data_IF_163540542520
#
_entry.id   IF_163540542520
#
_cell.length_a   1.000
_cell.length_b   1.000
_cell.length_c   1.000
_cell.angle_alpha   90.00
_cell.angle_beta   90.00
_cell.angle_gamma   90.00
#
_symmetry.space_group_name_H-M   'P 1'
#
loop_
_entity.id
_entity.type
_entity.pdbx_description
1 polymer ?
#
# COMPACT_ATOMS: atom_id res chain seq x y z
N UNK A 1 4.45 -3.19 -16.92
CA UNK A 1 4.70 -3.07 -15.79
C UNK A 1 6.78 -2.71 -15.37
N UNK A 2 7.21 -3.99 -16.17
CA UNK A 2 8.62 -3.96 -16.07
C UNK A 2 9.06 -2.57 -16.66
N UNK A 3 8.83 -2.46 -18.56
CA UNK A 3 9.30 -1.23 -18.72
C UNK A 3 9.16 -0.22 -17.82
N UNK A 4 7.86 0.51 -17.48
CA UNK A 4 7.97 1.71 -16.56
C UNK A 4 8.43 2.11 -15.39
N UNK A 5 9.09 0.66 -14.31
CA UNK A 5 10.02 0.24 -14.01
C UNK A 5 11.62 0.66 -13.91
N UNK A 6 11.57 0.31 -15.28
CA UNK A 6 13.19 0.59 -15.86
C UNK A 6 13.66 1.90 -15.95
N UNK A 7 12.62 2.80 -16.51
CA UNK A 7 12.69 5.07 -16.63
C UNK A 7 12.97 5.12 -14.97
N UNK A 8 13.30 4.28 -13.79
CA UNK A 8 13.35 5.01 -12.76
C UNK A 8 14.59 4.71 -12.13
N UNK A 9 15.69 4.63 -12.99
CA UNK A 9 17.26 4.23 -12.69
C UNK A 9 18.13 5.36 -12.29
N UNK A 10 17.59 6.62 -11.43
CA UNK A 10 17.89 8.00 -10.99
C UNK A 10 18.37 7.23 -9.71
N UNK A 11 19.60 8.25 -8.92
CA UNK A 11 20.03 7.81 -7.58
C UNK A 11 18.52 8.53 -7.00
N UNK A 12 18.11 8.14 -5.38
CA UNK A 12 17.12 8.36 -4.63
C UNK A 12 16.95 9.77 -4.59
N UNK A 13 18.15 11.03 -4.35
CA UNK A 13 18.10 11.80 -4.08
C UNK A 13 17.08 12.54 -5.20
N UNK A 14 17.35 12.19 -6.79
CA UNK A 14 16.66 12.41 -7.28
C UNK A 14 15.17 12.17 -8.07
N UNK A 15 14.61 11.26 -6.95
CA UNK A 15 13.67 10.49 -7.43
C UNK A 15 12.08 11.13 -6.77
N UNK A 16 11.69 11.22 -7.86
CA UNK A 16 10.19 12.20 -7.47
C UNK A 16 9.56 10.80 -6.17
N UNK A 17 8.39 11.33 -5.30
CA UNK A 17 7.57 10.78 -4.86
C UNK A 17 6.69 9.59 -5.92
N UNK A 18 6.02 8.32 -5.29
CA UNK A 18 5.66 7.26 -6.13
C UNK A 18 3.92 6.83 -5.65
N UNK A 19 3.35 6.91 -6.90
CA UNK A 19 2.33 6.63 -6.44
C UNK A 19 1.66 5.21 -7.07
N UNK A 20 1.80 3.99 -6.37
CA UNK A 20 1.44 2.70 -7.69
C UNK A 20 -0.85 2.54 -7.18
N UNK A 21 -1.38 2.69 -8.19
CA UNK A 21 -2.51 3.30 -8.15
C UNK A 21 -3.25 1.78 -9.04
N UNK A 22 -4.32 1.25 -9.00
CA UNK A 22 -5.05 0.34 -9.40
C UNK A 22 -5.89 -0.04 -8.53
N UNK A 23 -6.78 -1.55 -8.76
CA UNK A 23 -7.53 -2.55 -8.13
C UNK A 23 -6.90 -3.56 -7.00
N UNK A 24 -7.14 -4.10 -6.01
CA UNK A 24 -7.07 -4.39 -5.35
C UNK A 24 -6.02 -6.00 -5.73
N UNK A 25 -5.26 -6.74 -4.62
CA UNK A 25 -4.65 -7.53 -5.02
C UNK A 25 -3.67 -7.79 -6.65
N UNK A 26 -3.33 -7.18 -7.56
CA UNK A 26 -2.85 -6.98 -8.42
C UNK A 26 -1.32 -6.75 -8.49
N UNK A 27 -1.02 -7.09 -7.16
CA UNK A 27 0.28 -7.13 -6.75
C UNK A 27 1.16 -5.44 -6.60
N UNK A 28 0.27 -4.63 -6.44
CA UNK A 28 1.41 -3.25 -6.43
C UNK A 28 1.79 -3.03 -5.23
N UNK A 29 1.97 -3.96 -3.85
CA UNK A 29 2.87 -4.00 -2.82
C UNK A 29 4.09 -4.82 -3.26
N UNK A 30 3.90 -5.48 -4.40
CA UNK A 30 5.44 -6.83 -4.68
C UNK A 30 6.04 -5.38 -5.89
N UNK A 31 5.11 -4.74 -6.49
CA UNK A 31 5.91 -4.18 -7.33
C UNK A 31 6.34 -2.38 -6.39
N UNK A 32 5.89 -2.07 -5.15
CA UNK A 32 6.74 -1.01 -5.04
C UNK A 32 7.83 -1.57 -4.36
N UNK A 33 8.12 -2.66 -3.27
CA UNK A 33 9.33 -3.30 -2.85
C UNK A 33 10.14 -3.68 -3.76
N UNK A 34 9.71 -4.46 -5.04
CA UNK A 34 10.80 -4.31 -6.57
C UNK A 34 11.34 -3.31 -6.59
N UNK A 35 10.93 -2.04 -6.17
CA UNK A 35 10.75 -0.81 -6.59
C UNK A 35 12.13 -0.28 -5.06
N UNK A 36 11.97 -0.41 -4.22
CA UNK A 36 12.65 -0.49 -3.14
C UNK A 36 14.06 -1.01 -2.79
N UNK A 37 13.66 -2.40 -3.63
CA UNK A 37 14.65 -3.64 -3.53
C UNK A 37 16.22 -3.13 -4.34
N UNK A 38 16.05 -2.38 -5.68
CA UNK A 38 16.91 -1.61 -6.53
C UNK A 38 17.68 -0.91 -5.28
N UNK A 39 17.49 0.38 -4.44
CA UNK A 39 18.09 0.95 -3.41
C UNK A 39 18.28 0.24 -2.19
N UNK A 40 18.54 -0.99 -2.15
CA UNK A 40 18.40 -1.45 -0.68
C UNK A 40 19.90 -2.19 -0.74
N UNK A 41 20.92 -1.80 0.01
CA UNK A 41 22.37 -2.72 0.00
C UNK A 41 21.99 -4.08 0.54
N UNK A 42 21.00 -4.42 1.35
CA UNK A 42 20.99 -6.22 1.66
C UNK A 42 19.97 -6.40 0.83
N UNK A 43 19.21 -6.02 -0.25
CA UNK A 43 17.95 -6.42 -1.18
C UNK A 43 16.71 -6.60 -0.43
N UNK A 44 16.28 -5.90 0.89
CA UNK A 44 15.44 -6.03 1.64
C UNK A 44 15.56 -7.84 2.92
N UNK A 45 16.89 -8.33 2.65
CA UNK A 45 16.44 -9.49 3.39
C UNK A 45 16.26 -9.30 4.74
N UNK A 46 16.89 -7.93 5.22
CA UNK A 46 16.42 -7.81 6.48
C UNK A 46 15.27 -6.77 7.20
N UNK A 47 14.18 -7.52 7.28
CA UNK A 47 13.12 -6.89 7.86
C UNK A 47 12.66 -6.84 9.54
N UNK A 48 12.57 -5.77 9.87
CA UNK A 48 12.14 -6.13 11.70
C UNK A 48 10.85 -5.48 11.78
N UNK A 49 9.80 -5.84 12.30
CA UNK A 49 8.84 -5.20 13.17
C UNK A 49 9.41 -4.20 14.49
N UNK A 50 8.93 -3.03 14.29
CA UNK A 50 8.72 -2.20 15.51
C UNK A 50 7.49 -2.04 16.31
N UNK A 51 7.50 -2.18 17.29
CA UNK A 51 6.28 -2.10 18.55
C UNK A 51 6.37 -0.28 18.57
N UNK A 52 5.54 0.71 18.01
CA UNK A 52 5.23 1.52 18.47
C UNK A 52 4.20 1.60 19.46
N UNK A 53 4.43 1.89 20.97
CA UNK A 53 3.51 2.07 22.03
C UNK A 53 2.84 3.65 22.04
N UNK A 54 1.77 3.81 21.47
CA UNK A 54 0.78 4.91 21.90
C UNK A 54 0.11 5.05 23.48
N UNK A 55 0.63 5.99 23.92
CA UNK A 55 -0.41 6.23 25.47
C UNK A 55 -0.17 5.24 26.21
N UNK A 56 0.68 4.20 26.33
CA UNK A 56 0.56 3.08 27.15
C UNK A 56 -0.46 2.44 26.64
N UNK A 57 -1.47 2.01 25.38
CA UNK A 57 -2.76 1.73 25.56
C UNK A 57 -2.68 0.32 24.39
N UNK A 58 -2.42 1.02 23.17
CA UNK A 58 -2.47 0.20 22.27
C UNK A 58 -1.21 0.44 21.08
N UNK A 59 -0.33 -0.98 20.70
CA UNK A 59 0.87 -0.83 20.03
C UNK A 59 0.63 -1.32 18.52
N UNK A 60 1.33 -0.37 17.75
CA UNK A 60 1.18 -0.40 16.71
C UNK A 60 2.74 -1.43 16.15
N UNK A 61 2.14 -1.88 14.84
CA UNK A 61 3.68 -2.77 14.60
C UNK A 61 3.77 -2.29 12.83
N UNK A 62 5.14 -1.75 13.03
CA UNK A 62 5.67 -0.93 11.56
C UNK A 62 6.52 -1.91 11.37
N UNK A 63 6.82 -1.61 9.77
CA UNK A 63 8.16 -2.85 9.29
C UNK A 63 9.08 -1.91 9.11
N UNK A 64 10.06 -2.02 9.04
CA UNK A 64 11.81 -1.55 8.72
C UNK A 64 12.28 -2.14 7.65
N UNK A 65 13.24 -1.97 6.88
CA UNK A 65 14.80 -2.44 6.54
C UNK A 65 15.63 -1.49 6.77
N UNK A 66 16.49 -1.63 6.11
CA UNK A 66 18.09 -0.71 5.73
C UNK A 66 17.69 0.30 5.12
N UNK A 67 16.23 0.62 4.18
CA UNK A 67 16.31 1.80 3.04
C UNK A 67 14.45 2.22 3.91
N UNK A 68 13.92 0.85 3.77
CA UNK A 68 12.30 1.59 4.18
C UNK A 68 11.67 1.24 4.93
N UNK A 69 10.78 2.00 5.50
CA UNK A 69 9.69 2.21 6.64
C UNK A 69 8.37 2.38 6.01
N UNK A 70 7.58 0.72 6.30
CA UNK A 70 6.16 0.12 6.20
C UNK A 70 5.25 0.99 6.92
N UNK A 71 4.35 1.99 6.37
CA UNK A 71 3.14 1.85 7.44
C UNK A 71 2.07 1.43 6.61
N UNK A 72 0.81 1.16 7.37
CA UNK A 72 -0.45 0.92 6.93
C UNK A 72 -1.57 1.83 7.52
N UNK A 73 -1.75 2.72 6.57
CA UNK A 73 -2.94 3.66 6.83
C UNK A 73 -4.05 3.59 7.81
N UNK A 74 -4.66 2.19 7.07
CA UNK A 74 -5.80 2.16 7.67
C UNK A 74 -5.43 1.50 8.85
N UNK A 75 -4.41 0.45 9.33
CA UNK A 75 -4.16 0.83 11.13
C UNK A 75 -4.04 2.08 11.93
N UNK A 76 -3.90 3.01 10.99
CA UNK A 76 -3.91 4.04 12.37
C UNK A 76 -4.84 4.98 13.26
N UNK A 77 -6.23 4.58 11.82
CA UNK A 77 -7.55 4.76 12.75
C UNK A 77 -7.67 6.22 13.22
N UNK A 78 -8.42 6.51 14.14
CA UNK A 78 -8.49 8.11 14.85
C UNK A 78 -7.46 8.77 15.28
N UNK A 79 -6.37 7.84 15.56
CA UNK A 79 -5.18 8.69 16.03
C UNK A 79 -3.76 9.25 14.89
N UNK A 80 -4.55 8.79 13.69
CA UNK A 80 -3.41 9.16 12.76
C UNK A 80 -2.28 10.05 12.71
N UNK A 81 -3.30 11.35 13.19
CA UNK A 81 -2.40 12.55 12.96
C UNK A 81 -1.10 12.61 13.99
N UNK A 82 -1.48 12.25 15.19
CA UNK A 82 -0.53 11.69 16.33
C UNK A 82 0.58 10.39 15.91
N UNK A 83 0.43 9.62 15.93
CA UNK A 83 0.77 8.51 15.45
C UNK A 83 1.50 8.37 14.19
N UNK A 84 1.18 9.15 12.98
CA UNK A 84 2.27 9.73 11.99
C UNK A 84 3.35 10.84 12.45
N UNK A 85 2.88 12.09 13.47
CA UNK A 85 4.12 12.66 13.78
C UNK A 85 5.04 12.03 14.57
N UNK A 86 4.77 10.90 15.33
CA UNK A 86 5.62 9.92 16.06
C UNK A 86 6.40 9.13 15.41
N UNK A 87 5.64 8.38 14.75
CA UNK A 87 6.40 7.93 13.69
C UNK A 87 7.45 8.13 12.73
N UNK A 88 7.31 9.60 12.59
CA UNK A 88 7.91 10.85 10.99
C UNK A 88 9.09 11.24 12.18
N UNK A 89 9.02 11.62 13.11
CA UNK A 89 10.11 11.93 13.90
C UNK A 89 10.99 11.16 14.20
N UNK A 90 10.50 9.99 15.05
CA UNK A 90 11.26 8.89 14.74
C UNK A 90 12.15 8.17 13.24
N UNK A 91 11.78 8.18 12.35
CA UNK A 91 12.45 7.97 11.33
C UNK A 91 13.44 9.22 10.87
N UNK A 92 13.12 10.97 11.19
CA UNK A 92 14.09 11.83 11.22
C UNK A 92 15.09 11.54 11.80
N UNK A 93 15.08 11.09 12.93
CA UNK A 93 15.99 10.69 14.27
C UNK A 93 16.92 9.53 13.83
N UNK A 94 16.14 8.22 13.23
CA UNK A 94 17.38 7.21 12.52
C UNK A 94 17.84 7.92 11.16
N UNK A 95 17.69 8.24 10.37
CA UNK A 95 18.11 8.72 9.24
C UNK A 95 19.53 9.99 9.56
N UNK A 96 18.74 10.96 10.79
CA UNK A 96 19.98 11.73 10.78
C UNK A 96 21.17 10.89 11.44
N UNK A 97 20.79 10.12 12.09
CA UNK A 97 21.99 9.26 12.71
C UNK A 97 22.65 8.08 11.94
N UNK A 98 21.97 8.25 10.43
CA UNK A 98 22.83 7.46 9.13
C UNK A 98 23.79 7.96 8.49
N UNK A 99 24.71 7.14 7.49
CA UNK A 99 25.76 7.77 7.24
C UNK A 99 25.05 8.13 5.45
N UNK A 100 23.99 7.39 4.73
CA UNK A 100 23.60 8.06 4.03
C UNK A 100 22.27 8.97 3.59
N UNK A 101 21.54 9.19 4.83
CA UNK A 101 20.69 10.36 5.11
C UNK A 101 19.54 9.74 4.27
N UNK A 102 19.41 9.12 3.53
CA UNK A 102 18.22 8.04 3.18
C UNK A 102 17.28 7.79 3.12
N UNK A 103 16.30 7.38 3.00
CA UNK A 103 14.73 6.84 3.42
C UNK A 103 14.05 6.95 2.57
N UNK A 104 13.04 5.74 2.30
CA UNK A 104 11.95 5.63 1.34
C UNK A 104 10.86 5.03 2.82
N UNK A 105 9.59 5.72 2.59
CA UNK A 105 8.62 5.59 3.52
C UNK A 105 7.78 5.00 2.61
N UNK A 106 7.07 3.88 2.75
CA UNK A 106 6.22 2.75 1.79
C UNK A 106 4.74 2.98 2.76
N UNK A 107 3.74 3.50 1.99
CA UNK A 107 2.27 4.42 2.70
C UNK A 107 1.80 3.28 2.24
N UNK A 108 0.85 1.64 2.79
CA UNK A 108 0.10 1.09 1.96
C UNK A 108 -1.58 1.65 2.48
N UNK A 109 -2.58 0.85 1.97
CA UNK A 109 -4.00 1.57 1.79
C UNK A 109 -3.94 3.35 1.98
N UNK A 110 -3.54 3.89 1.02
CA UNK A 110 -3.14 4.76 1.26
C UNK A 110 -4.61 5.66 1.26
N UNK A 111 -5.74 4.99 0.32
CA UNK A 111 -7.38 5.75 0.10
C UNK A 111 -7.84 5.48 1.39
N UNK A 112 -7.48 4.30 2.74
CA UNK A 112 -7.68 4.97 4.08
C UNK A 112 -7.25 5.67 5.45
N UNK A 113 -6.74 6.88 4.48
CA UNK A 113 -6.23 7.68 5.03
C UNK A 113 -7.11 8.12 5.75
N UNK A 114 -6.93 8.71 7.04
CA UNK A 114 -7.40 9.64 7.92
C UNK A 114 -7.50 10.88 7.52
N UNK A 115 -8.50 11.87 7.37
CA UNK A 115 -8.81 12.66 6.34
C UNK A 115 -8.18 14.09 7.23
N UNK A 116 -8.04 14.38 8.61
CA UNK A 116 -7.34 15.25 9.52
C UNK A 116 -5.69 14.70 9.16
N UNK A 117 -5.35 13.37 8.95
CA UNK A 117 -3.78 13.16 8.41
C UNK A 117 -3.72 13.99 6.87
N UNK A 118 -4.52 13.41 6.28
CA UNK A 118 -4.47 13.93 4.71
C UNK A 118 -4.34 15.42 4.77
N UNK A 119 -4.93 16.30 5.18
CA UNK A 119 -5.07 17.38 5.34
C UNK A 119 -3.48 17.97 5.27
N UNK A 120 -2.79 17.52 6.48
CA UNK A 120 -1.38 17.94 6.63
C UNK A 120 -0.59 16.86 5.63
N UNK A 121 -0.61 16.15 5.77
CA UNK A 121 0.13 15.41 4.90
C UNK A 121 0.98 15.97 3.97
N UNK A 122 0.80 17.32 3.38
CA UNK A 122 1.54 18.18 1.93
C UNK A 122 2.82 18.32 3.00
N UNK A 123 2.64 18.73 4.13
CA UNK A 123 3.16 19.25 5.45
C UNK A 123 5.03 18.49 5.08
N UNK A 124 4.82 17.15 5.36
CA UNK A 124 5.36 16.04 5.49
C UNK A 124 6.53 15.81 4.35
N UNK A 125 5.81 16.11 3.07
CA UNK A 125 6.31 16.14 1.58
C UNK A 125 7.34 17.42 1.48
N UNK A 126 7.23 18.55 2.24
CA UNK A 126 7.97 19.66 2.55
C UNK A 126 8.63 19.95 3.05
N UNK A 127 8.94 19.23 4.44
CA UNK A 127 9.54 19.38 5.59
C UNK A 127 11.12 19.28 5.20
N UNK A 128 11.69 18.32 4.72
CA UNK A 128 13.37 17.71 4.76
C UNK A 128 14.17 18.11 3.69
N UNK A 129 14.06 19.60 3.35
CA UNK A 129 15.09 20.42 2.31
C UNK A 129 16.06 21.23 3.22
N UNK A 130 15.55 21.25 4.56
CA UNK A 130 16.52 21.57 5.81
C UNK A 130 17.65 20.54 6.19
N UNK A 131 17.80 19.73 6.26
CA UNK A 131 18.92 18.60 7.23
C UNK A 131 19.23 18.12 6.17
N UNK A 132 19.51 18.10 5.01
CA UNK A 132 20.04 16.86 4.04
C UNK A 132 19.98 15.54 4.12
N UNK A 133 18.29 15.59 4.77
CA UNK A 133 17.62 14.10 4.47
C UNK A 133 16.60 14.26 3.75
N UNK A 134 17.22 12.96 2.57
CA UNK A 134 16.42 12.71 1.84
C UNK A 134 15.51 11.60 1.66
N UNK A 135 13.97 11.89 1.95
CA UNK A 135 13.44 10.99 2.04
C UNK A 135 11.98 10.98 1.10
N UNK A 136 11.81 10.12 0.62
CA UNK A 136 10.75 9.81 -0.25
C UNK A 136 9.87 9.04 -0.05
N UNK A 137 8.58 9.15 -0.56
CA UNK A 137 7.55 8.42 -0.01
C UNK A 137 6.65 7.40 -1.75
N UNK A 138 6.23 6.40 -0.93
CA UNK A 138 5.75 5.85 -2.36
C UNK A 138 4.56 5.29 -1.47
N UNK A 139 3.88 5.38 -2.09
CA UNK A 139 2.16 5.13 -1.52
C UNK A 139 1.57 4.26 -2.93
N UNK A 140 0.81 3.16 -1.83
CA UNK A 140 -0.22 2.32 -2.88
C UNK A 140 -1.31 2.32 -3.23
N UNK A 141 -2.19 2.67 -3.87
CA UNK A 141 -3.71 3.24 -3.18
C UNK A 141 -4.62 2.35 -4.73
N UNK A 142 -5.84 2.10 -4.01
CA UNK A 142 -6.86 1.76 -4.91
C UNK A 142 -7.32 2.84 -6.08
N UNK A 143 -7.57 4.00 -4.96
CA UNK A 143 -8.31 5.32 -5.62
C UNK A 143 -7.35 6.12 -5.63
N UNK A 144 -7.34 7.53 -6.47
CA UNK A 144 -6.49 8.77 -5.96
C UNK A 144 -7.12 10.10 -6.04
N UNK A 145 -8.40 9.64 -6.79
CA UNK A 145 -9.59 10.93 -7.20
C UNK A 145 -9.71 11.87 -5.62
N UNK A 146 -9.44 11.30 -4.48
CA UNK A 146 -9.46 11.92 -3.19
C UNK A 146 -7.93 12.48 -2.73
N UNK A 147 -7.19 12.17 -3.14
CA UNK A 147 -5.99 12.82 -3.11
C UNK A 147 -5.31 14.53 -3.52
N UNK A 148 -5.51 15.54 -2.96
CA UNK A 148 -4.97 16.73 -2.86
C UNK A 148 -4.00 16.62 -4.33
N UNK A 149 -4.64 18.00 -5.42
CA UNK A 149 -3.65 18.19 -6.16
C UNK A 149 -2.47 18.42 -5.97
N UNK A 150 -2.01 19.38 -4.97
CA UNK A 150 -0.41 19.63 -4.09
C UNK A 150 0.18 18.62 -4.00
N UNK A 151 -0.75 17.02 -3.45
CA UNK A 151 0.45 16.28 -3.28
C UNK A 151 0.40 15.48 -4.86
N UNK A 152 -0.25 15.03 -5.53
CA UNK A 152 -0.48 14.72 -6.77
C UNK A 152 0.93 15.16 -7.66
N UNK A 153 1.05 16.46 -7.43
CA UNK A 153 2.04 17.21 -8.31
C UNK A 153 3.29 17.05 -7.91
N UNK A 154 3.88 16.72 -6.94
CA UNK A 154 4.75 15.97 -6.06
C UNK A 154 5.13 14.27 -6.35
N UNK A 155 3.98 13.48 -7.10
CA UNK A 155 4.14 12.24 -7.26
C UNK A 155 3.92 11.88 -8.44
N UNK A 156 4.78 11.13 -9.05
CA UNK A 156 4.63 9.91 -10.40
C UNK A 156 4.02 8.64 -10.35
N UNK A 157 2.66 9.16 -10.96
CA UNK A 157 1.44 8.14 -10.62
C UNK A 157 1.85 7.01 -11.80
N UNK A 158 1.91 5.50 -11.31
CA UNK A 158 1.74 4.56 -11.76
C UNK A 158 0.75 3.53 -11.74
N UNK A 159 0.08 3.77 -12.84
CA UNK A 159 -1.18 2.46 -12.92
C UNK A 159 -0.61 1.04 -12.89
N UNK A 160 -1.08 0.28 -11.83
CA UNK A 160 -0.81 -1.04 -12.08
C UNK A 160 -2.05 -2.26 -12.70
N UNK A 161 -2.30 -2.05 -13.92
CA UNK A 161 -3.23 -2.34 -14.57
C UNK A 161 -3.54 -4.23 -14.02
N UNK A 162 -4.69 -4.74 -14.41
CA UNK A 162 -5.09 -5.61 -14.11
C UNK A 162 -4.39 -7.03 -14.50
N UNK A 163 -3.83 -8.21 -14.07
CA UNK A 163 -3.15 -8.93 -15.30
C UNK A 163 -3.79 -9.41 -16.21
N UNK A 164 -3.86 -10.41 -17.45
CA UNK A 164 -4.05 -11.17 -17.69
C UNK A 164 -3.90 -12.57 -17.56
N UNK A 165 -4.99 -13.34 -18.30
CA UNK A 165 -4.53 -15.04 -17.57
C UNK A 165 -3.66 -15.64 -18.17
N UNK A 166 -2.63 -15.24 -19.13
CA UNK A 166 -1.30 -15.94 -19.09
C UNK A 166 0.12 -15.26 -18.25
N UNK A 167 0.02 -13.85 -17.79
CA UNK A 167 0.35 -13.73 -16.75
C UNK A 167 0.36 -14.36 -15.70
N UNK A 168 -1.04 -13.97 -15.35
CA UNK A 168 -1.55 -15.05 -13.93
C UNK A 168 -1.16 -16.43 -13.99
N UNK A 169 -1.35 -17.13 -14.94
CA UNK A 169 -0.44 -18.78 -14.94
C UNK A 169 1.10 -18.52 -15.04
N UNK A 170 1.74 -17.46 -15.52
CA UNK A 170 3.33 -17.47 -14.69
C UNK A 170 3.51 -17.36 -13.48
N UNK A 171 2.57 -16.30 -12.76
CA UNK A 171 2.89 -15.86 -11.19
C UNK A 171 2.43 -17.19 -10.75
N UNK A 172 1.93 -17.91 -10.84
CA UNK A 172 0.97 -18.67 -10.00
C UNK A 172 1.76 -20.93 -10.59
N UNK A 173 2.30 -20.85 -11.11
CA UNK A 173 2.44 -21.93 -12.34
C UNK A 173 1.55 -22.43 -12.46
N UNK A 174 0.37 -22.48 -12.32
CA UNK A 174 -0.87 -23.23 -12.38
C UNK A 174 -1.46 -22.48 -13.82
N UNK A 175 -2.34 -23.19 -14.72
CA UNK A 175 -3.79 -22.58 -15.55
C UNK A 175 -4.80 -21.86 -14.63
N UNK A 176 -5.47 -21.28 -14.98
CA UNK A 176 -6.33 -20.48 -14.50
C UNK A 176 -7.79 -20.96 -15.01
N UNK A 177 -8.67 -22.20 -14.11
CA UNK A 177 -9.52 -22.40 -14.61
C UNK A 177 -10.25 -20.96 -15.75
N UNK A 178 -11.15 -21.87 -16.72
CA UNK A 178 -11.68 -20.64 -17.49
C UNK A 178 -13.42 -19.92 -16.87
N UNK A 179 -13.42 -20.82 -15.83
CA UNK A 179 -14.52 -20.02 -15.15
C UNK A 179 -14.63 -18.88 -14.39
N UNK A 180 -13.48 -18.90 -14.33
CA UNK A 180 -12.51 -17.83 -12.99
C UNK A 180 -12.49 -16.32 -13.77
N UNK A 181 -13.62 -15.57 -13.10
CA UNK A 181 -13.85 -13.98 -13.70
C UNK A 181 -12.00 -13.37 -13.46
N UNK A 182 -11.70 -12.94 -13.94
CA UNK A 182 -10.56 -12.26 -13.35
C UNK A 182 -10.67 -10.79 -12.75
N UNK A 183 -11.49 -10.41 -13.07
CA UNK A 183 -12.04 -9.24 -11.94
C UNK A 183 -13.08 -9.28 -10.62
N UNK A 184 -12.80 -10.79 -10.14
CA UNK A 184 -13.70 -11.32 -9.39
C UNK A 184 -12.30 -11.20 -8.09
N UNK A 185 -10.99 -11.59 -8.92
CA UNK A 185 -9.57 -11.87 -7.96
C UNK A 185 -9.70 -10.76 -7.12
N UNK A 186 -9.37 -10.82 -5.98
CA UNK A 186 -9.03 -10.15 -5.11
C UNK A 186 -7.46 -9.96 -4.54
N UNK A 187 -6.98 -11.37 -4.49
CA UNK A 187 -5.57 -11.91 -4.20
C UNK A 187 -4.81 -13.06 -4.61
N UNK A 188 -3.94 -12.30 -5.26
CA UNK A 188 -3.65 -13.68 -6.25
C UNK A 188 -3.08 -15.07 -5.57
N UNK A 189 -2.59 -14.68 -4.36
CA UNK A 189 -2.40 -16.23 -4.10
C UNK A 189 -3.66 -16.82 -3.35
N UNK A 190 -4.77 -16.86 -3.60
CA UNK A 190 -6.31 -17.47 -3.32
C UNK A 190 -6.38 -18.57 -4.47
N UNK A 191 -6.08 -17.75 -6.05
CA UNK A 191 -5.74 -18.67 -7.00
C UNK A 191 -4.82 -19.87 -6.66
N UNK A 192 -3.50 -19.71 -5.62
CA UNK A 192 -2.43 -20.78 -5.88
C UNK A 192 -3.01 -21.47 -4.35
N UNK A 193 -3.91 -21.64 -3.44
CA UNK A 193 -4.40 -22.13 -2.37
C UNK A 193 -5.48 -22.73 -2.45
N UNK A 194 -5.77 -22.96 -3.82
CA UNK A 194 -7.48 -23.69 -4.32
C UNK A 194 -8.05 -23.65 -3.35
N UNK A 195 -8.07 -22.32 -2.76
CA UNK A 195 -9.77 -21.49 -1.69
C UNK A 195 -10.17 -20.85 -3.31
N UNK A 196 -11.75 -21.57 -3.23
CA UNK A 196 -12.81 -21.50 -4.16
C UNK A 196 -13.46 -19.59 -3.94
N UNK A 197 -12.60 -19.12 -2.92
CA UNK A 197 -13.28 -17.98 -2.13
C UNK A 197 -12.48 -16.59 -3.13
N UNK A 198 -12.87 -16.20 -4.31
CA UNK A 198 -12.40 -15.56 -4.95
C UNK A 198 -12.70 -13.86 -4.44
N UNK A 199 -13.51 -13.50 -3.63
CA UNK A 199 -14.17 -12.57 -2.78
C UNK A 199 -13.68 -12.69 -1.66
N UNK A 200 -13.66 -11.55 -0.88
CA UNK A 200 -13.89 -11.18 0.65
C UNK A 200 -14.89 -11.48 1.23
N UNK A 201 -14.60 -12.09 2.42
CA UNK A 201 -16.29 -12.65 2.82
C UNK A 201 -17.26 -11.34 2.87
N UNK A 202 -16.82 -10.72 3.38
CA UNK A 202 -18.08 -9.47 3.16
C UNK A 202 -18.51 -9.08 2.23
N UNK A 203 -17.73 -8.70 1.19
CA UNK A 203 -18.26 -8.54 -0.17
C UNK A 203 -19.14 -9.73 -0.93
N UNK A 204 -18.97 -11.04 0.15
CA UNK A 204 -19.59 -11.82 -0.48
C UNK A 204 -21.33 -11.70 0.79
N UNK A 205 -21.32 -11.71 1.86
CA UNK A 205 -22.11 -11.40 2.62
C UNK A 205 -23.18 -10.16 1.97
N UNK A 206 -22.71 -8.98 1.43
CA UNK A 206 -23.34 -7.63 1.27
C UNK A 206 -23.99 -8.14 -0.47
N UNK A 207 -22.99 -9.13 -1.42
CA UNK A 207 -23.86 -9.24 -2.79
C UNK A 207 -25.02 -9.91 -2.18
N UNK A 208 -25.10 -10.60 -1.56
CA UNK A 208 -26.16 -11.87 -0.76
C UNK A 208 -27.16 -11.20 -0.13
N UNK A 209 -27.49 -10.09 0.69
CA UNK A 209 -28.27 -9.12 0.97
C UNK A 209 -28.53 -8.53 -0.36
N UNK A 210 -27.69 -8.05 -0.83
CA UNK A 210 -28.43 -7.66 -2.42
C UNK A 210 -29.55 -8.15 -3.24
N UNK A 211 -28.54 -9.63 -3.25
CA UNK A 211 -29.63 -10.66 -4.23
C UNK A 211 -30.77 -11.30 -3.46
N UNK A 212 -30.56 -11.15 -2.15
CA UNK A 212 -32.10 -11.44 -1.14
C UNK A 212 -33.17 -10.05 -1.12
N UNK A 213 -32.93 -8.77 -1.13
CA UNK A 213 -33.21 -7.89 -1.08
C UNK A 213 -33.91 -7.51 -2.26
N UNK A 214 -33.26 -7.40 -3.88
CA UNK A 214 -34.06 -7.86 -5.32
C UNK A 214 -34.92 -8.94 -5.48
N UNK A 215 -35.03 -10.10 -4.53
CA UNK A 215 -36.03 -11.09 -4.81
C UNK A 215 -36.81 -11.51 -3.31
N UNK A 216 -37.79 -10.20 -3.28
CA UNK A 216 -38.88 -10.35 -2.52
C UNK A 216 -39.38 -11.34 -2.10
N UNK A 217 -39.39 -12.30 -3.02
CA UNK A 217 -40.09 -13.49 -2.62
C UNK A 217 -39.95 -14.86 -1.54
N UNK A 218 -38.17 -14.15 -1.45
CA UNK A 218 -37.79 -15.21 0.22
C UNK A 218 -36.82 -14.72 0.90
N UNK A 219 -37.34 -13.42 0.81
CA UNK A 219 -36.79 -12.70 1.89
C UNK A 219 -37.46 -13.03 3.47
N UNK A 220 -36.12 -14.22 4.37
CA UNK A 220 -36.17 -14.71 5.45
C UNK A 220 -35.83 -13.66 6.51
N UNK A 221 -37.20 -12.93 7.31
CA UNK A 221 -36.54 -11.72 8.34
C UNK A 221 -35.91 -11.91 9.01
N UNK A 222 -35.85 -13.51 9.77
CA UNK A 222 -34.97 -14.53 11.08
C UNK A 222 -34.10 -14.12 10.96
N UNK A 223 -32.87 -14.30 9.15
CA UNK A 223 -31.65 -14.00 9.42
C UNK A 223 -30.96 -13.12 9.00
N UNK A 224 -31.72 -11.70 9.63
CA UNK A 224 -31.38 -10.27 9.26
C UNK A 224 -31.21 -9.37 10.61
#
# INVERSE_FOLDING_TARGET
CSDTLQLVKNPISNQNNLIFYGPSGIGKYTQALNFIKDFSKTGLKYERKINFSFQNKKTYLFKISDIHYEVDMELLGCNAKLLWNDFFNHIIDILSASQDHTGIILCKNFHKIHSELLDIFYSYLQTLTHKNIHLHYVFITENISFIPDNILDRCRIISVKRPNKTVYKKCTGKPIDKSIILDKIVNIKDLTTGNTQLMDPHKKITQQMIDDITNFENINFIQF
#
